data_IF_564956480648
#
_entry.id   IF_564956480648
#
_cell.length_a   1.000
_cell.length_b   1.000
_cell.length_c   1.000
_cell.angle_alpha   90.00
_cell.angle_beta   90.00
_cell.angle_gamma   90.00
#
_symmetry.space_group_name_H-M   'P 1'
#
loop_
_entity.id
_entity.type
_entity.pdbx_description
1 polymer ?
#
# COMPACT_ATOMS: atom_id res chain seq x y z
N UNK A 1 79.66 81.94 46.81
CA UNK A 1 78.73 82.33 47.69
C UNK A 1 77.23 81.69 47.89
N UNK A 2 76.68 80.94 49.05
CA UNK A 2 75.53 80.35 48.70
C UNK A 2 74.18 81.26 49.24
N UNK A 3 72.97 81.36 48.97
CA UNK A 3 72.17 80.46 49.66
C UNK A 3 71.25 79.61 49.34
N UNK A 4 70.79 78.63 50.15
CA UNK A 4 70.11 77.86 49.89
C UNK A 4 68.71 78.38 49.72
N UNK A 5 68.11 77.55 49.44
CA UNK A 5 66.39 76.94 49.86
C UNK A 5 65.87 76.46 49.81
N UNK A 6 65.52 75.37 51.06
CA UNK A 6 64.89 74.01 50.97
C UNK A 6 63.20 74.38 50.89
N UNK A 7 62.43 74.19 50.61
CA UNK A 7 61.38 73.73 50.26
C UNK A 7 60.79 72.34 49.84
N UNK A 8 60.30 72.31 51.45
CA UNK A 8 59.73 71.15 51.50
C UNK A 8 58.56 70.73 51.32
N UNK A 9 58.28 69.83 49.86
CA UNK A 9 57.23 69.20 49.53
C UNK A 9 56.80 68.05 50.44
N UNK A 10 55.58 68.15 51.17
CA UNK A 10 54.46 67.35 51.46
C UNK A 10 54.08 66.71 51.00
N UNK A 11 53.74 65.08 50.66
CA UNK A 11 53.05 64.82 49.55
C UNK A 11 52.06 64.27 50.43
N UNK A 12 51.17 64.58 49.91
CA UNK A 12 49.86 64.15 50.45
C UNK A 12 49.27 62.86 49.85
N UNK A 13 48.67 61.20 50.46
CA UNK A 13 48.38 60.54 49.63
C UNK A 13 47.11 60.80 49.32
N UNK A 14 47.47 60.56 48.03
CA UNK A 14 46.09 60.38 46.39
C UNK A 14 45.58 58.89 47.11
N UNK A 15 44.39 58.73 47.75
CA UNK A 15 43.39 57.79 48.03
C UNK A 15 42.69 57.82 46.75
N UNK A 16 43.05 56.67 45.65
CA UNK A 16 42.18 56.19 44.66
C UNK A 16 41.26 55.56 45.34
N UNK A 17 39.97 56.18 45.65
CA UNK A 17 39.19 55.28 45.82
C UNK A 17 38.47 54.43 44.26
N UNK A 18 38.88 53.21 44.20
CA UNK A 18 38.03 52.43 43.33
C UNK A 18 36.79 52.29 43.47
N UNK A 19 35.89 53.58 43.16
CA UNK A 19 34.25 52.59 43.27
C UNK A 19 34.09 51.40 42.94
N UNK A 20 33.90 50.31 43.05
CA UNK A 20 33.40 49.36 42.35
C UNK A 20 31.95 49.43 41.97
N UNK A 21 32.09 50.02 41.36
CA UNK A 21 30.71 50.04 40.40
C UNK A 21 29.66 48.60 40.43
N UNK A 22 28.78 48.84 40.82
CA UNK A 22 27.94 47.28 40.70
C UNK A 22 28.11 46.71 39.37
N UNK A 23 28.40 45.93 38.80
CA UNK A 23 28.30 45.35 37.38
C UNK A 23 26.47 45.17 37.68
N UNK A 24 25.82 45.62 37.01
CA UNK A 24 24.30 45.57 36.49
C UNK A 24 24.43 43.52 36.51
N UNK A 25 23.81 42.58 37.10
CA UNK A 25 23.56 41.27 36.98
C UNK A 25 23.61 41.28 35.36
N UNK A 26 24.37 41.01 34.49
CA UNK A 26 24.37 40.72 33.14
C UNK A 26 23.04 39.43 32.74
N UNK A 27 21.63 40.08 32.77
CA UNK A 27 20.77 39.46 32.09
C UNK A 27 20.73 38.21 31.30
N UNK A 28 21.62 36.98 31.17
CA UNK A 28 21.92 36.18 30.25
C UNK A 28 20.49 36.25 29.39
N UNK A 29 20.58 36.21 28.28
CA UNK A 29 19.65 36.58 26.88
C UNK A 29 19.22 35.05 26.94
N UNK A 30 18.53 34.44 27.67
CA UNK A 30 18.03 33.13 27.78
C UNK A 30 17.25 33.04 26.16
N UNK A 31 17.96 32.65 24.80
CA UNK A 31 17.00 33.08 23.98
C UNK A 31 15.61 32.78 23.61
N UNK A 32 14.72 33.38 23.56
CA UNK A 32 13.27 33.30 23.68
C UNK A 32 12.86 32.11 22.83
N UNK A 33 12.97 30.65 23.24
CA UNK A 33 12.56 29.60 22.97
C UNK A 33 11.05 29.41 22.92
N UNK A 34 10.85 29.81 21.24
CA UNK A 34 9.01 29.77 21.50
C UNK A 34 8.56 28.15 21.53
N UNK A 35 7.72 28.44 22.22
CA UNK A 35 6.57 26.99 22.38
C UNK A 35 5.24 27.18 21.74
N UNK A 36 5.42 26.36 20.43
CA UNK A 36 4.36 26.35 20.33
C UNK A 36 3.25 26.04 20.92
N UNK A 37 1.56 26.62 20.96
CA UNK A 37 0.71 26.08 22.03
C UNK A 37 0.29 25.06 20.95
N UNK A 38 -0.44 23.98 21.75
CA UNK A 38 -1.23 23.09 21.34
C UNK A 38 -1.72 23.04 19.98
N UNK A 39 -2.78 24.17 20.42
CA UNK A 39 -3.36 24.37 18.83
C UNK A 39 -3.00 24.77 17.52
N UNK A 40 -2.05 25.18 17.71
CA UNK A 40 -0.72 25.86 16.34
C UNK A 40 -0.16 24.06 16.22
N UNK A 41 0.44 23.62 17.25
CA UNK A 41 1.12 22.46 16.84
C UNK A 41 -0.06 20.84 15.92
N UNK A 42 -1.44 20.92 16.51
CA UNK A 42 -2.86 20.80 15.46
C UNK A 42 -3.11 21.18 14.61
N UNK A 43 -2.83 22.60 14.15
CA UNK A 43 -3.29 23.02 12.99
C UNK A 43 -2.12 22.32 12.00
N UNK A 44 -0.71 22.90 12.58
CA UNK A 44 0.69 22.19 11.72
C UNK A 44 0.42 20.57 11.46
N UNK A 45 -0.10 19.87 12.07
CA UNK A 45 0.25 18.63 12.19
C UNK A 45 -1.14 18.04 11.12
N UNK A 46 -1.82 18.74 10.93
CA UNK A 46 -3.41 18.40 9.76
C UNK A 46 -3.08 18.96 9.02
N UNK A 47 -1.84 20.15 8.83
CA UNK A 47 -1.55 20.57 7.72
C UNK A 47 -0.73 19.70 6.57
N UNK A 48 0.44 19.06 7.78
CA UNK A 48 1.25 17.97 6.79
C UNK A 48 0.36 16.79 6.44
N UNK A 49 -0.44 16.13 7.28
CA UNK A 49 -1.28 14.96 6.69
C UNK A 49 -1.92 15.62 5.85
N UNK A 50 -2.26 16.41 5.70
CA UNK A 50 -3.01 16.87 3.94
C UNK A 50 -2.29 16.54 2.89
N UNK A 51 -0.56 17.43 3.30
CA UNK A 51 0.41 17.62 2.32
C UNK A 51 0.49 16.00 2.21
N UNK A 52 0.84 15.08 3.07
CA UNK A 52 1.17 13.54 2.53
C UNK A 52 0.00 12.61 2.44
N UNK A 53 -1.21 13.08 2.40
CA UNK A 53 -2.33 12.69 1.37
C UNK A 53 -2.00 12.95 -0.02
N UNK A 54 -2.11 14.22 0.27
CA UNK A 54 -1.55 14.72 -1.65
C UNK A 54 -0.63 13.99 -2.03
N UNK A 55 0.66 13.67 -1.65
CA UNK A 55 1.72 12.85 -2.65
C UNK A 55 1.15 11.58 -2.68
N UNK A 56 0.61 10.88 -1.83
CA UNK A 56 0.37 9.42 -1.92
C UNK A 56 -0.71 9.25 -3.11
N UNK A 57 -1.83 10.33 -2.98
CA UNK A 57 -2.69 10.41 -4.64
C UNK A 57 -1.82 10.71 -5.81
N UNK A 58 -0.18 11.27 -5.91
CA UNK A 58 0.56 11.53 -6.52
C UNK A 58 1.63 10.53 -7.28
N UNK A 59 1.10 8.97 -6.02
CA UNK A 59 2.48 8.27 -6.21
C UNK A 59 3.59 8.31 -5.45
N UNK A 60 3.79 9.51 -4.98
CA UNK A 60 5.26 9.83 -3.78
C UNK A 60 4.94 9.18 -2.45
N UNK A 61 5.22 7.98 -2.34
CA UNK A 61 4.90 7.38 -1.38
C UNK A 61 6.14 7.12 -0.24
N UNK A 62 7.30 7.53 -0.42
CA UNK A 62 8.02 7.43 0.51
C UNK A 62 8.30 9.27 0.91
N UNK A 63 8.17 9.90 0.40
CA UNK A 63 7.92 11.28 0.29
C UNK A 63 6.47 11.43 1.05
N UNK A 64 5.53 11.03 1.36
CA UNK A 64 4.00 11.14 2.33
C UNK A 64 4.58 10.20 3.11
N UNK A 65 5.63 8.74 3.68
CA UNK A 65 5.31 8.68 4.63
C UNK A 65 6.62 9.40 5.62
N UNK A 66 7.56 10.35 5.22
CA UNK A 66 8.12 11.15 6.12
C UNK A 66 7.26 12.04 6.96
N UNK A 67 6.23 12.93 5.27
CA UNK A 67 5.27 13.78 6.36
C UNK A 67 4.11 13.57 6.95
N UNK A 68 3.96 11.92 6.85
CA UNK A 68 3.45 11.68 7.89
C UNK A 68 3.98 11.18 8.97
N UNK A 69 4.91 10.36 9.16
CA UNK A 69 5.56 10.28 10.81
C UNK A 69 5.99 11.71 11.33
N UNK A 70 6.13 13.07 10.41
CA UNK A 70 6.28 14.38 11.23
C UNK A 70 4.62 14.34 11.52
N UNK A 71 3.70 13.73 11.02
CA UNK A 71 2.69 13.96 11.62
C UNK A 71 1.71 13.27 12.69
N UNK A 72 2.46 12.18 12.76
CA UNK A 72 2.40 11.42 14.15
C UNK A 72 3.61 11.65 15.26
N UNK A 73 4.07 12.80 15.36
CA UNK A 73 4.97 13.00 15.92
C UNK A 73 4.62 14.34 16.98
N UNK A 74 3.78 15.48 16.29
CA UNK A 74 2.92 16.28 16.33
C UNK A 74 1.77 15.91 17.08
N UNK A 75 0.77 14.94 16.35
CA UNK A 75 -0.27 14.56 17.22
C UNK A 75 -0.55 13.15 17.41
N UNK A 76 0.41 12.79 18.07
CA UNK A 76 0.89 11.25 18.77
C UNK A 76 -0.58 10.39 19.17
N UNK A 77 -1.64 11.02 19.55
CA UNK A 77 -2.59 10.52 20.02
C UNK A 77 -3.99 10.42 18.76
N UNK A 78 -3.78 11.26 17.60
CA UNK A 78 -4.28 10.53 16.70
C UNK A 78 -4.29 9.68 15.79
N UNK A 79 -5.37 8.94 15.92
CA UNK A 79 -5.06 7.63 15.13
C UNK A 79 -5.19 7.66 13.81
N UNK A 80 -5.89 8.56 13.03
CA UNK A 80 -6.04 9.18 11.43
C UNK A 80 -4.07 9.28 11.25
N UNK A 81 -3.45 9.63 11.77
CA UNK A 81 -2.16 10.15 11.60
C UNK A 81 -1.25 8.67 11.34
N UNK A 82 -1.76 7.59 12.32
CA UNK A 82 -0.82 6.31 12.64
C UNK A 82 -1.37 5.70 11.12
N UNK A 83 -2.64 6.00 10.45
CA UNK A 83 -3.48 5.47 9.41
C UNK A 83 -2.75 6.06 8.24
N UNK A 84 -3.06 6.97 7.66
CA UNK A 84 -1.95 7.61 6.58
C UNK A 84 -0.52 7.17 7.11
N UNK A 85 0.47 7.32 8.03
CA UNK A 85 1.67 6.73 8.16
C UNK A 85 1.66 5.28 7.21
N UNK A 86 0.71 4.23 7.91
CA UNK A 86 0.87 2.89 7.52
C UNK A 86 0.40 2.79 5.98
N UNK A 87 -0.71 3.73 5.70
CA UNK A 87 -0.54 3.82 4.08
C UNK A 87 0.32 4.03 3.22
N UNK A 88 1.54 4.95 3.41
CA UNK A 88 2.27 5.56 2.92
C UNK A 88 3.80 4.65 3.23
N UNK A 89 3.93 4.04 4.28
CA UNK A 89 4.55 2.94 4.43
C UNK A 89 4.31 1.50 3.33
N UNK A 90 2.99 1.26 3.31
CA UNK A 90 2.36 0.07 2.46
C UNK A 90 3.14 0.20 1.07
N UNK A 91 2.73 1.40 0.77
CA UNK A 91 2.92 2.15 -0.72
C UNK A 91 4.63 2.53 -1.13
N UNK A 92 5.44 2.16 -0.20
CA UNK A 92 6.99 2.44 -0.01
C UNK A 92 7.41 1.14 0.27
N UNK A 93 6.92 -0.19 0.19
CA UNK A 93 7.62 -1.14 0.56
C UNK A 93 7.90 -1.49 2.03
N UNK A 94 7.73 -0.95 3.38
CA UNK A 94 8.08 -0.58 3.95
C UNK A 94 6.98 -1.78 5.14
N UNK A 95 6.47 -2.90 4.83
CA UNK A 95 4.98 -3.85 5.58
C UNK A 95 5.90 -3.61 7.27
N UNK A 96 6.92 -3.93 7.70
CA UNK A 96 6.97 -4.21 9.08
C UNK A 96 6.71 -2.57 9.61
N UNK A 97 7.37 -1.89 9.38
CA UNK A 97 6.92 -0.30 9.74
C UNK A 97 5.23 0.11 9.91
N UNK A 98 4.64 -0.19 8.65
CA UNK A 98 3.42 -0.50 8.05
C UNK A 98 2.16 -1.09 9.51
N UNK A 99 2.46 -2.24 10.20
CA UNK A 99 2.23 -3.17 10.88
C UNK A 99 2.37 -2.56 11.98
N UNK A 100 4.04 -2.00 12.72
CA UNK A 100 3.97 -1.48 13.93
C UNK A 100 3.02 0.40 14.18
N UNK A 101 3.04 0.39 12.73
CA UNK A 101 1.67 1.84 12.50
C UNK A 101 0.27 1.57 12.88
N UNK A 102 -0.10 0.98 12.24
CA UNK A 102 -1.70 0.01 12.26
C UNK A 102 -1.88 -0.54 13.79
N UNK A 103 -0.82 -1.13 14.57
CA UNK A 103 -1.10 -1.23 15.51
C UNK A 103 -1.10 -0.40 16.88
N UNK A 104 -0.24 0.42 16.50
CA UNK A 104 -0.61 1.93 17.00
C UNK A 104 -1.62 2.62 16.71
N UNK A 105 -1.99 2.55 15.60
CA UNK A 105 -3.62 2.90 15.06
C UNK A 105 -4.91 2.56 15.87
N UNK A 106 -4.55 0.97 16.24
CA UNK A 106 -5.40 0.45 16.60
C UNK A 106 -5.55 0.76 17.56
N UNK A 107 -4.44 0.62 18.57
CA UNK A 107 -4.42 1.04 20.33
C UNK A 107 -5.27 2.27 20.71
N UNK A 108 -5.36 3.33 19.72
CA UNK A 108 -5.79 4.40 19.72
C UNK A 108 -7.41 4.50 19.45
N UNK A 109 -7.75 3.41 18.40
CA UNK A 109 -8.99 3.68 18.06
C UNK A 109 -9.21 2.12 17.38
N UNK A 110 -9.47 1.14 18.56
CA UNK A 110 -9.67 0.17 17.87
C UNK A 110 -11.34 -0.45 17.55
N UNK A 111 -12.18 0.96 17.19
CA UNK A 111 -13.79 0.12 16.49
C UNK A 111 -13.42 0.95 15.29
N UNK A 112 -12.35 1.51 14.69
CA UNK A 112 -12.28 1.86 13.50
C UNK A 112 -12.21 0.67 12.90
N UNK A 113 -13.28 0.56 11.91
CA UNK A 113 -12.81 -0.71 10.69
C UNK A 113 -11.53 -0.40 9.32
N UNK A 114 -11.68 0.39 9.38
CA UNK A 114 -10.62 0.78 8.15
C UNK A 114 -9.26 0.46 8.97
N UNK A 115 -8.74 0.43 10.14
CA UNK A 115 -7.70 -0.03 10.49
C UNK A 115 -7.78 -2.01 10.36
N UNK A 116 -8.82 -2.48 10.84
CA UNK A 116 -8.99 -3.92 10.64
C UNK A 116 -8.72 -4.13 9.50
N UNK A 117 -8.88 -3.82 8.64
CA UNK A 117 -9.30 -3.72 6.64
C UNK A 117 -7.90 -3.86 6.26
N UNK A 118 -6.80 -2.38 6.78
CA UNK A 118 -5.54 -2.22 6.26
C UNK A 118 -4.50 -3.50 6.94
N UNK A 119 -4.81 -3.90 8.48
CA UNK A 119 -4.10 -5.24 8.76
C UNK A 119 -4.70 -6.14 7.98
N UNK A 120 -5.62 -6.40 7.64
CA UNK A 120 -5.89 -7.33 6.72
C UNK A 120 -5.69 -7.82 5.65
N UNK A 121 -5.10 -6.35 4.54
CA UNK A 121 -4.91 -6.32 3.53
C UNK A 121 -3.25 -6.74 4.04
N UNK A 122 -2.59 -6.41 4.63
CA UNK A 122 -1.03 -6.51 5.05
C UNK A 122 -0.52 -7.79 5.28
N UNK A 123 -1.31 -8.68 5.82
CA UNK A 123 -1.36 -10.08 6.53
C UNK A 123 -1.87 -10.73 5.04
N UNK A 124 -2.60 -10.28 4.15
CA UNK A 124 -2.48 -11.08 2.88
C UNK A 124 -1.03 -11.04 1.97
N UNK A 125 -0.43 -9.57 1.88
CA UNK A 125 0.54 -9.06 1.17
C UNK A 125 2.04 -10.27 1.83
N UNK A 126 1.59 -10.25 3.13
CA UNK A 126 2.56 -10.75 3.65
C UNK A 126 2.52 -12.19 3.38
N UNK A 127 1.22 -12.93 2.99
CA UNK A 127 1.24 -14.49 2.47
C UNK A 127 0.68 -15.59 3.98
N UNK A 128 -0.05 -14.31 4.70
CA UNK A 128 -0.64 -15.12 6.12
C UNK A 128 -2.31 -15.29 5.87
N UNK A 129 -3.06 -16.03 4.86
CA UNK A 129 -4.44 -15.73 4.62
C UNK A 129 -5.46 -16.37 5.89
N UNK A 130 -4.88 -17.17 6.43
CA UNK A 130 -5.37 -17.42 8.27
C UNK A 130 -5.76 -16.09 9.20
N UNK A 131 -4.58 -15.09 9.30
CA UNK A 131 -4.99 -14.25 9.97
C UNK A 131 -5.63 -13.05 8.96
N UNK A 132 -5.32 -13.03 7.91
CA UNK A 132 -5.88 -11.96 7.04
C UNK A 132 -7.46 -12.38 7.11
N UNK A 133 -8.22 -13.37 7.03
CA UNK A 133 -9.86 -13.78 7.43
C UNK A 133 -10.04 -13.45 8.91
N UNK A 134 -9.50 -13.72 9.71
CA UNK A 134 -9.79 -13.30 11.26
C UNK A 134 -9.65 -11.58 11.13
N UNK A 135 -8.72 -10.31 10.49
CA UNK A 135 -8.86 -9.26 10.87
C UNK A 135 -9.96 -8.79 9.87
N UNK A 136 -9.97 -9.10 8.84
CA UNK A 136 -10.93 -8.91 7.72
C UNK A 136 -12.60 -8.62 8.48
N UNK A 137 -12.88 -9.84 8.76
CA UNK A 137 -13.93 -10.91 9.51
C UNK A 137 -14.18 -9.49 10.68
N UNK A 138 -13.09 -9.03 11.49
CA UNK A 138 -13.21 -8.14 12.90
C UNK A 138 -14.07 -6.66 12.25
N UNK A 139 -12.92 -6.36 11.22
CA UNK A 139 -13.67 -4.86 10.02
C UNK A 139 -14.50 -5.28 9.77
N UNK A 140 -15.60 -6.25 9.49
CA UNK A 140 -16.49 -6.47 9.03
C UNK A 140 -17.84 -6.39 9.39
N UNK A 141 -17.32 -6.75 10.66
CA UNK A 141 -18.06 -7.03 11.87
C UNK A 141 -18.61 -5.24 12.38
N UNK A 142 -17.87 -4.22 12.65
CA UNK A 142 -17.42 -2.86 12.39
C UNK A 142 -18.01 -2.17 11.49
N UNK A 143 -18.09 -2.38 10.09
CA UNK A 143 -18.42 -1.75 8.68
C UNK A 143 -18.76 -2.76 7.79
N UNK A 144 -19.60 -3.57 7.88
CA UNK A 144 -20.37 -4.99 6.79
C UNK A 144 -20.65 -4.28 5.48
N UNK A 145 -20.08 -2.85 5.15
CA UNK A 145 -20.73 -2.72 4.02
C UNK A 145 -19.40 -1.91 2.81
N UNK A 146 -18.08 -2.45 3.39
CA UNK A 146 -16.87 -1.74 2.62
C UNK A 146 -16.70 -3.09 1.73
N UNK A 147 -16.78 -2.98 0.20
CA UNK A 147 -16.31 -3.38 -0.98
C UNK A 147 -15.17 -4.07 -0.85
N UNK A 148 -13.67 -3.96 -0.79
CA UNK A 148 -12.49 -3.57 -0.86
C UNK A 148 -12.14 -4.90 0.33
N UNK A 149 -12.96 -4.65 1.35
CA UNK A 149 -12.75 -5.68 2.62
C UNK A 149 -13.12 -7.30 2.11
N UNK A 150 -14.41 -7.17 1.75
CA UNK A 150 -15.27 -8.08 1.22
C UNK A 150 -14.42 -8.95 -0.01
N UNK A 151 -13.88 -8.13 -1.42
CA UNK A 151 -12.71 -8.60 -2.06
C UNK A 151 -11.42 -9.45 -1.50
N UNK A 152 -10.83 -8.46 -0.34
CA UNK A 152 -9.52 -9.32 0.38
C UNK A 152 -9.89 -10.55 1.04
N UNK A 153 -11.21 -10.51 1.55
CA UNK A 153 -11.95 -11.66 2.38
C UNK A 153 -11.92 -12.79 0.86
N UNK A 154 -12.27 -12.71 -0.11
CA UNK A 154 -12.26 -13.56 -1.00
C UNK A 154 -10.98 -13.98 -1.12
N UNK A 155 -9.91 -12.82 -1.79
CA UNK A 155 -8.73 -13.39 -2.01
C UNK A 155 -7.89 -14.50 -0.89
N UNK A 156 -8.04 -14.35 0.04
CA UNK A 156 -7.73 -14.74 1.77
C UNK A 156 -8.47 -16.18 1.17
N UNK A 157 -9.80 -16.72 1.21
CA UNK A 157 -10.52 -17.19 1.21
C UNK A 157 -10.03 -18.01 0.00
N UNK A 158 -9.62 -18.07 -1.10
CA UNK A 158 -8.78 -18.91 -2.01
C UNK A 158 -7.56 -18.97 -1.65
N UNK A 159 -6.86 -18.93 -1.56
CA UNK A 159 -5.43 -19.19 -0.64
C UNK A 159 -5.46 -20.05 0.15
N UNK A 160 -7.12 -19.90 1.30
CA UNK A 160 -7.05 -21.51 2.17
C UNK A 160 -7.50 -22.29 1.55
N UNK A 161 -7.90 -22.51 -0.21
CA UNK A 161 -8.65 -23.14 -0.52
C UNK A 161 -10.16 -23.16 0.29
N UNK A 162 -10.56 -22.26 0.03
CA UNK A 162 -12.51 -22.11 0.54
C UNK A 162 -13.14 -21.48 -1.06
N UNK A 163 -13.15 -22.25 -2.00
CA UNK A 163 -13.88 -21.53 -3.37
C UNK A 163 -14.98 -20.55 -2.88
N UNK A 164 -16.22 -22.20 -1.69
CA UNK A 164 -17.42 -21.38 -1.69
C UNK A 164 -16.98 -19.91 -1.17
N UNK A 165 -16.70 -19.67 0.13
CA UNK A 165 -16.43 -18.62 0.90
C UNK A 165 -15.86 -17.55 0.23
N UNK A 166 -14.66 -17.82 -0.91
CA UNK A 166 -14.47 -17.13 -1.49
C UNK A 166 -15.77 -16.24 -3.04
N UNK A 167 -16.34 -17.25 -3.32
CA UNK A 167 -17.42 -16.81 -4.55
C UNK A 167 -18.42 -15.82 -3.94
N UNK A 168 -18.61 -15.93 -2.03
CA UNK A 168 -19.85 -15.03 -1.62
C UNK A 168 -18.94 -14.03 -0.98
N UNK A 169 -17.90 -13.86 -0.65
CA UNK A 169 -16.91 -12.52 -0.24
C UNK A 169 -17.35 -12.03 -1.87
N UNK A 170 -16.69 -12.49 -2.94
CA UNK A 170 -16.49 -11.78 -4.61
C UNK A 170 -17.79 -11.31 -4.61
N UNK A 171 -18.96 -11.80 -4.45
CA UNK A 171 -20.96 -11.28 -4.81
C UNK A 171 -21.11 -10.64 -3.50
N UNK A 172 -20.53 -10.50 -2.78
CA UNK A 172 -20.79 -9.24 -2.04
C UNK A 172 -20.02 -7.98 -2.19
N UNK A 173 -19.02 -8.27 -2.54
CA UNK A 173 -18.25 -7.27 -3.24
C UNK A 173 -18.59 -6.32 -4.05
N UNK A 174 -19.26 -7.12 -5.64
CA UNK A 174 -19.31 -6.79 -6.74
C UNK A 174 -20.54 -6.14 -6.52
N UNK A 175 -21.85 -6.66 -5.26
CA UNK A 175 -22.74 -5.81 -5.03
C UNK A 175 -22.86 -4.81 -4.44
N UNK A 176 -21.77 -4.56 -3.34
CA UNK A 176 -21.55 -3.24 -2.71
C UNK A 176 -21.17 -2.40 -3.91
N UNK A 177 -20.25 -2.33 -4.57
CA UNK A 177 -19.53 -1.35 -5.29
C UNK A 177 -19.82 -2.04 -7.09
N UNK A 178 -20.66 -0.80 -7.58
CA UNK A 178 -20.98 -1.05 -8.88
C UNK A 178 -19.72 -0.72 -10.03
N UNK A 179 -19.61 -1.25 -10.92
CA UNK A 179 -18.32 -1.52 -11.65
C UNK A 179 -17.47 -1.92 -10.97
N UNK A 180 -17.10 -3.06 -10.12
CA UNK A 180 -15.27 -3.74 -9.86
C UNK A 180 -15.42 -5.17 -10.57
N UNK A 181 -15.22 -5.01 -11.67
CA UNK A 181 -14.83 -5.95 -11.89
C UNK A 181 -13.73 -7.13 -12.11
N UNK A 182 -13.35 -6.53 -11.27
CA UNK A 182 -12.07 -7.70 -10.57
C UNK A 182 -12.52 -8.04 -9.57
N UNK A 183 -13.81 -8.30 -9.11
CA UNK A 183 -14.96 -9.02 -8.13
C UNK A 183 -15.37 -9.92 -8.73
N UNK A 184 -15.94 -9.20 -10.27
CA UNK A 184 -16.78 -10.14 -11.14
C UNK A 184 -15.71 -11.21 -11.75
N UNK A 185 -14.88 -10.73 -12.05
CA UNK A 185 -14.01 -11.39 -12.85
C UNK A 185 -13.17 -12.33 -11.88
N UNK A 186 -12.55 -12.63 -10.80
CA UNK A 186 -12.73 -13.66 -9.58
C UNK A 186 -13.86 -14.60 -8.84
N UNK A 187 -14.82 -13.87 -9.28
CA UNK A 187 -16.39 -14.99 -9.27
C UNK A 187 -15.56 -15.75 -10.65
N UNK A 188 -15.75 -15.42 -11.40
CA UNK A 188 -15.61 -16.59 -12.97
C UNK A 188 -14.15 -17.72 -12.45
N UNK A 189 -13.07 -16.84 -12.02
CA UNK A 189 -11.96 -17.58 -11.61
C UNK A 189 -12.69 -19.21 -10.90
N UNK A 190 -13.53 -18.76 -9.74
CA UNK A 190 -13.78 -19.61 -8.71
C UNK A 190 -14.94 -20.53 -9.39
N UNK A 191 -15.32 -19.54 -9.81
CA UNK A 191 -16.78 -20.73 -11.07
C UNK A 191 -16.21 -22.08 -11.66
N UNK A 192 -15.11 -21.02 -12.55
CA UNK A 192 -14.51 -22.39 -13.45
C UNK A 192 -13.53 -23.70 -12.25
N UNK A 193 -12.69 -23.09 -11.50
CA UNK A 193 -12.70 -24.48 -10.95
C UNK A 193 -13.43 -25.49 -9.92
N UNK A 194 -14.74 -24.69 -9.73
CA UNK A 194 -15.86 -25.36 -9.05
C UNK A 194 -16.46 -26.39 -10.18
N UNK A 195 -16.09 -26.42 -11.81
CA UNK A 195 -16.77 -26.83 -12.69
C UNK A 195 -17.68 -26.27 -13.63
N UNK A 196 -18.07 -24.69 -13.08
CA UNK A 196 -19.47 -24.03 -13.53
C UNK A 196 -18.53 -23.12 -14.53
N UNK A 197 -18.76 -23.85 -15.73
CA UNK A 197 -17.79 -22.89 -17.02
C UNK A 197 -19.39 -22.45 -17.58
N UNK A 198 -20.02 -22.49 -17.79
CA UNK A 198 -20.79 -21.34 -18.49
C UNK A 198 -21.18 -19.99 -17.17
N UNK A 199 -21.61 -20.16 -16.34
CA UNK A 199 -21.09 -19.16 -15.02
C UNK A 199 -20.51 -18.48 -14.86
N UNK A 200 -18.73 -19.14 -15.43
CA UNK A 200 -17.25 -18.83 -15.28
C UNK A 200 -17.46 -17.50 -16.60
N UNK A 201 -18.06 -17.60 -17.93
CA UNK A 201 -18.13 -17.14 -19.11
C UNK A 201 -19.01 -15.91 -19.15
N UNK A 202 -20.36 -16.33 -17.96
CA UNK A 202 -20.98 -15.55 -17.99
C UNK A 202 -20.64 -13.84 -17.18
N UNK A 203 -19.62 -14.11 -15.85
CA UNK A 203 -19.19 -13.37 -15.32
C UNK A 203 -17.88 -12.75 -16.10
N UNK A 204 -16.92 -13.49 -16.71
CA UNK A 204 -15.94 -12.88 -17.66
C UNK A 204 -16.75 -11.89 -18.36
N UNK A 205 -17.72 -12.08 -19.34
CA UNK A 205 -18.45 -11.23 -20.07
C UNK A 205 -18.70 -9.83 -19.41
N UNK A 206 -19.17 -10.36 -18.46
CA UNK A 206 -19.71 -9.19 -17.38
C UNK A 206 -18.79 -8.18 -17.13
N UNK A 207 -17.41 -8.60 -16.59
CA UNK A 207 -16.39 -8.01 -16.19
C UNK A 207 -15.75 -7.14 -17.39
N UNK A 208 -15.67 -7.64 -18.81
CA UNK A 208 -15.35 -7.16 -20.02
C UNK A 208 -16.55 -6.14 -20.42
N UNK A 209 -17.79 -6.15 -20.19
CA UNK A 209 -18.71 -4.86 -20.58
C UNK A 209 -18.17 -3.57 -19.26
N UNK A 210 -17.82 -4.24 -18.39
CA UNK A 210 -17.71 -2.78 -17.59
C UNK A 210 -16.02 -2.50 -17.71
N UNK A 211 -15.02 -3.53 -18.10
CA UNK A 211 -13.38 -2.91 -18.63
C UNK A 211 -13.33 -4.02 -19.40
N UNK A 212 -13.41 -3.27 -21.11
CA UNK A 212 -12.75 -3.89 -22.34
C UNK A 212 -11.66 -4.07 -22.27
N UNK A 213 -10.89 -4.01 -21.48
CA UNK A 213 -9.17 -3.77 -22.05
C UNK A 213 -8.77 -5.07 -20.67
N UNK A 214 -9.14 -5.10 -20.06
CA UNK A 214 -8.84 -5.99 -18.36
C UNK A 214 -8.11 -7.43 -19.21
N UNK A 215 -6.86 -7.68 -19.18
CA UNK A 215 -6.34 -8.47 -20.10
C UNK A 215 -7.05 -10.21 -19.16
N UNK A 216 -6.79 -10.22 -18.19
CA UNK A 216 -7.05 -11.21 -17.46
C UNK A 216 -8.31 -12.06 -17.47
N UNK A 217 -9.87 -11.44 -17.45
CA UNK A 217 -10.64 -11.62 -17.80
C UNK A 217 -11.04 -12.46 -19.43
N UNK A 218 -10.15 -11.36 -20.04
CA UNK A 218 -10.22 -11.66 -21.65
C UNK A 218 -9.73 -13.05 -21.66
N UNK A 219 -8.18 -13.57 -21.09
CA UNK A 219 -7.86 -14.64 -21.32
C UNK A 219 -8.47 -15.64 -21.24
N UNK A 220 -9.01 -15.76 -19.81
CA UNK A 220 -9.98 -16.55 -18.59
C UNK A 220 -10.95 -17.07 -19.60
N UNK A 221 -11.97 -15.98 -20.37
CA UNK A 221 -12.62 -16.01 -21.16
C UNK A 221 -12.90 -17.03 -22.29
N UNK A 222 -11.31 -16.83 -23.13
CA UNK A 222 -10.90 -17.53 -24.39
C UNK A 222 -10.63 -18.98 -23.83
N UNK A 223 -10.14 -18.91 -22.75
CA UNK A 223 -9.83 -20.63 -21.89
C UNK A 223 -10.96 -21.37 -22.09
N UNK A 224 -11.86 -20.32 -21.48
CA UNK A 224 -13.31 -21.33 -21.05
C UNK A 224 -14.35 -21.65 -22.61
N UNK A 225 -14.08 -20.72 -23.55
CA UNK A 225 -14.78 -20.92 -24.94
C UNK A 225 -14.15 -21.94 -25.97
N UNK A 226 -12.34 -21.98 -25.76
CA UNK A 226 -11.45 -23.03 -26.94
C UNK A 226 -12.00 -24.31 -26.26
N UNK A 227 -12.84 -24.88 -25.16
CA UNK A 227 -13.26 -26.07 -25.12
C UNK A 227 -14.74 -26.15 -25.76
N UNK A 228 -15.65 -25.31 -26.53
CA UNK A 228 -16.24 -25.89 -27.44
C UNK A 228 -15.82 -25.64 -28.72
N UNK A 229 -16.60 -26.58 -29.99
CA UNK A 229 -16.14 -25.88 -31.29
C UNK A 229 -16.63 -24.81 -31.61
N UNK A 230 -17.79 -24.11 -31.03
CA UNK A 230 -18.37 -22.60 -31.62
C UNK A 230 -17.91 -21.35 -31.11
N UNK A 231 -16.85 -22.15 -29.66
CA UNK A 231 -16.31 -20.75 -29.75
C UNK A 231 -14.30 -20.70 -29.77
N UNK A 232 -14.13 -21.55 -30.82
CA UNK A 232 -12.65 -21.79 -30.51
C UNK A 232 -12.24 -20.39 -31.22
N UNK A 233 -12.79 -20.12 -32.50
CA UNK A 233 -12.49 -18.84 -33.38
C UNK A 233 -12.55 -17.41 -32.39
N UNK A 234 -13.16 -17.13 -31.17
CA UNK A 234 -13.06 -16.17 -30.63
C UNK A 234 -12.08 -16.65 -29.60
N UNK A 235 -11.95 -18.01 -29.17
CA UNK A 235 -10.99 -18.27 -27.79
C UNK A 235 -9.86 -17.37 -28.30
N UNK A 236 -9.36 -17.69 -29.78
CA UNK A 236 -8.21 -17.24 -30.31
C UNK A 236 -7.61 -16.05 -30.69
N UNK A 237 -8.97 -14.99 -30.60
CA UNK A 237 -9.04 -13.59 -30.96
C UNK A 237 -8.72 -13.18 -29.66
N UNK A 238 -9.31 -13.14 -28.20
CA UNK A 238 -9.10 -13.01 -27.23
C UNK A 238 -8.24 -13.06 -26.51
N UNK A 239 -7.50 -14.47 -26.28
CA UNK A 239 -5.74 -14.96 -26.60
C UNK A 239 -4.91 -13.78 -26.87
N UNK A 240 -5.41 -13.72 -28.35
CA UNK A 240 -3.61 -13.12 -28.99
C UNK A 240 -4.31 -11.52 -28.10
N UNK A 241 -5.42 -10.61 -28.26
CA UNK A 241 -5.78 -9.49 -27.98
C UNK A 241 -5.66 -9.63 -26.21
N UNK A 242 -5.54 -10.76 -24.88
CA UNK A 242 -4.97 -10.41 -23.84
C UNK A 242 -3.28 -10.52 -23.97
N UNK A 243 -3.32 -11.65 -24.61
CA UNK A 243 -1.29 -11.70 -24.52
C UNK A 243 -0.59 -10.61 -25.19
N UNK A 244 -1.55 -9.40 -25.98
CA UNK A 244 -0.94 -7.86 -26.56
C UNK A 244 -1.02 -6.98 -25.58
N UNK A 245 -1.66 -7.08 -24.40
CA UNK A 245 -2.51 -6.47 -23.58
C UNK A 245 -0.89 -6.57 -21.79
N UNK A 246 -1.39 -7.62 -21.72
CA UNK A 246 -0.46 -8.47 -20.80
C UNK A 246 0.11 -9.50 -21.23
N UNK A 247 1.38 -9.51 -21.41
CA UNK A 247 2.24 -10.42 -22.14
C UNK A 247 2.44 -11.81 -20.72
N UNK A 248 2.68 -11.12 -19.24
CA UNK A 248 2.92 -11.90 -18.51
C UNK A 248 2.17 -13.35 -18.21
N UNK A 249 0.91 -12.92 -18.66
CA UNK A 249 -0.15 -14.32 -18.83
C UNK A 249 0.12 -15.30 -19.54
N UNK A 250 1.31 -15.23 -20.25
CA UNK A 250 1.96 -16.28 -20.56
C UNK A 250 2.54 -17.37 -19.73
N UNK A 251 3.05 -16.95 -19.03
CA UNK A 251 3.75 -17.76 -18.00
C UNK A 251 2.71 -18.01 -16.60
N UNK A 252 2.94 -19.78 -16.65
CA UNK A 252 2.19 -20.43 -15.81
C UNK A 252 2.20 -19.68 -14.18
N UNK A 253 3.94 -19.24 -13.33
CA UNK A 253 4.04 -18.37 -12.97
C UNK A 253 3.11 -17.67 -12.16
N UNK A 254 2.88 -16.44 -13.36
CA UNK A 254 2.09 -15.25 -13.15
C UNK A 254 0.63 -15.47 -13.10
N UNK A 255 0.14 -15.98 -13.72
CA UNK A 255 -1.32 -17.26 -13.81
C UNK A 255 -1.41 -17.62 -12.49
N UNK A 256 -0.48 -18.02 -11.64
CA UNK A 256 -0.68 -18.45 -10.15
C UNK A 256 -0.37 -17.39 -9.38
N UNK A 257 0.57 -16.66 -9.32
CA UNK A 257 0.29 -15.48 -8.46
C UNK A 257 -1.08 -14.46 -8.48
N UNK A 258 -1.70 -14.25 -9.83
CA UNK A 258 -3.51 -14.09 -10.06
C UNK A 258 -4.09 -14.92 -9.68
N UNK A 259 -3.91 -15.59 -8.51
CA UNK A 259 -4.64 -16.61 -7.81
C UNK A 259 -5.66 -17.64 -8.90
N UNK A 260 -5.17 -17.97 -10.37
CA UNK A 260 -5.61 -18.97 -11.23
C UNK A 260 -5.71 -20.24 -10.76
N UNK A 261 -6.79 -21.41 -10.23
CA UNK A 261 -6.67 -22.19 -9.81
C UNK A 261 -6.13 -23.36 -11.23
N UNK A 262 -5.71 -24.68 -10.79
CA UNK A 262 -5.06 -25.76 -11.30
C UNK A 262 -5.98 -25.93 -12.49
N UNK A 263 -7.11 -25.92 -12.94
CA UNK A 263 -7.83 -26.56 -13.55
C UNK A 263 -8.22 -25.27 -15.17
N UNK A 264 -7.96 -23.70 -14.29
CA UNK A 264 -7.74 -22.96 -15.16
C UNK A 264 -6.16 -22.73 -16.25
N UNK A 265 -5.15 -22.85 -15.25
CA UNK A 265 -4.29 -22.72 -15.89
C UNK A 265 -3.72 -24.44 -17.01
N UNK A 266 -4.10 -25.51 -16.36
CA UNK A 266 -4.32 -26.59 -17.21
C UNK A 266 -4.68 -26.22 -18.19
N UNK A 267 -5.99 -25.73 -18.89
CA UNK A 267 -6.35 -25.21 -19.99
C UNK A 267 -6.14 -24.24 -20.37
N UNK A 268 -5.46 -23.29 -20.08
CA UNK A 268 -4.56 -21.88 -20.61
C UNK A 268 -3.32 -22.54 -21.15
N UNK A 269 -2.56 -23.47 -20.39
CA UNK A 269 -1.83 -23.76 -21.35
C UNK A 269 -2.44 -24.89 -22.87
N UNK A 270 -3.37 -25.60 -22.63
CA UNK A 270 -3.41 -26.26 -23.57
C UNK A 270 -4.12 -24.83 -25.03
N UNK A 271 -4.74 -24.13 -24.79
CA UNK A 271 -5.19 -23.16 -25.86
C UNK A 271 -3.71 -22.72 -26.16
N UNK A 272 -2.96 -22.18 -25.20
CA UNK A 272 -1.37 -21.03 -25.91
C UNK A 272 -0.93 -21.88 -26.51
N UNK A 273 -1.32 -23.74 -26.58
CA UNK A 273 -0.19 -24.55 -27.55
C UNK A 273 -0.72 -24.75 -28.54
N UNK A 274 -1.79 -23.73 -28.78
CA UNK A 274 -2.77 -23.90 -30.54
C UNK A 274 -1.61 -23.40 -31.38
N UNK A 275 -1.33 -24.02 -32.51
CA UNK A 275 -0.77 -23.35 -33.72
C UNK A 275 -0.72 -21.80 -34.41
N UNK A 276 -2.22 -21.80 -34.63
CA UNK A 276 -2.79 -20.39 -34.48
C UNK A 276 -2.13 -19.36 -33.46
N UNK A 277 -2.03 -19.68 -32.42
CA UNK A 277 -1.69 -18.93 -31.17
C UNK A 277 -0.30 -18.65 -31.14
N UNK A 278 0.61 -19.00 -31.97
CA UNK A 278 2.31 -19.59 -31.93
C UNK A 278 2.63 -17.69 -32.02
N UNK A 279 2.05 -17.21 -33.20
CA UNK A 279 3.35 -15.84 -32.99
C UNK A 279 2.62 -14.84 -32.01
N UNK A 280 1.38 -14.87 -31.22
CA UNK A 280 0.92 -14.21 -30.21
C UNK A 280 1.72 -14.88 -28.82
N UNK A 281 2.14 -15.88 -28.23
CA UNK A 281 2.75 -16.44 -27.77
C UNK A 281 4.52 -16.25 -27.85
N UNK A 282 4.80 -16.41 -28.87
CA UNK A 282 6.36 -15.85 -29.16
C UNK A 282 6.80 -14.53 -28.80
N UNK A 283 5.60 -13.68 -29.22
CA UNK A 283 5.47 -12.18 -28.84
C UNK A 283 5.57 -11.88 -27.53
N UNK A 284 4.86 -12.60 -27.05
CA UNK A 284 4.28 -12.36 -25.32
C UNK A 284 5.42 -12.99 -24.52
N UNK A 285 6.42 -13.95 -24.86
CA UNK A 285 7.48 -14.31 -24.24
C UNK A 285 8.59 -13.71 -23.88
N UNK A 286 8.22 -12.87 -25.49
CA UNK A 286 9.88 -12.12 -25.88
C UNK A 286 9.77 -10.87 -24.75
N UNK A 287 8.28 -10.26 -24.53
CA UNK A 287 7.71 -9.29 -23.90
C UNK A 287 7.86 -9.34 -22.26
N UNK A 288 7.41 -10.34 -21.86
CA UNK A 288 6.92 -10.90 -20.38
C UNK A 288 8.18 -10.60 -19.63
N UNK A 289 8.02 -9.72 -18.48
CA UNK A 289 8.86 -9.22 -17.90
C UNK A 289 9.27 -10.16 -16.77
N UNK A 290 10.12 -11.64 -16.98
CA UNK A 290 10.76 -12.64 -16.53
C UNK A 290 11.00 -12.31 -15.15
N UNK A 291 10.52 -12.26 -13.85
CA UNK A 291 10.60 -12.17 -12.70
C UNK A 291 11.98 -14.04 -12.72
N UNK A 292 12.67 -13.80 -13.67
CA UNK A 292 13.84 -14.30 -13.25
C UNK A 292 15.14 -13.76 -12.61
N UNK A 293 14.98 -13.38 -11.64
CA UNK A 293 15.82 -13.29 -11.16
C UNK A 293 16.35 -14.42 -10.78
N UNK A 294 16.78 -15.25 -11.27
CA UNK A 294 18.00 -16.62 -10.95
C UNK A 294 18.58 -15.86 -9.61
N UNK A 295 18.49 -17.05 -8.65
CA UNK A 295 19.26 -16.71 -7.62
C UNK A 295 20.94 -17.79 -8.03
N UNK A 296 21.82 -16.42 -8.16
CA UNK A 296 22.44 -16.50 -8.36
C UNK A 296 22.90 -17.17 -6.94
N UNK A 297 23.24 -18.39 -6.72
CA UNK A 297 23.86 -18.98 -5.45
C UNK A 297 25.57 -18.16 -5.63
N UNK A 298 25.72 -17.61 -4.20
CA UNK A 298 27.47 -17.20 -4.04
C UNK A 298 27.96 -18.79 -4.07
N UNK A 299 28.68 -19.04 -5.40
CA UNK A 299 29.88 -19.70 -5.36
C UNK A 299 30.74 -19.35 -4.30
N UNK A 300 30.72 -20.47 -3.47
CA UNK A 300 32.39 -20.37 -2.28
C UNK A 300 33.21 -19.54 -2.67
#
# INVERSE_FOLDING_TARGET
MAPRWLASLTAAPFTFSVALGAVPPAFALVPYAYVPQSTELEAAGLGIAQAASRLLRLGQAEDAARLAALTVQLLPADPRGWVLLAEAQLRSNQSKKASASLARAKQLDPRNAGIWFAEGSLALRDGQPQQAVGLLEQGLRLDGRNAGAHFDLGNAQLLLDNPQGALQAFERASGLRKGFWEAINNQGLVLYELGRRGEAIDRWRQALQINAKAAEPMLALAVALAATPPGQSEARQLASEALAIEPNYVLDAYQKEQLWGPRLRASAKTLLSHPDLKAAVDRANANASGSMETEEEPST
#
